data_IF_487272484624
#
_entry.id   IF_487272484624
#
_cell.length_a   1.000
_cell.length_b   1.000
_cell.length_c   1.000
_cell.angle_alpha   90.00
_cell.angle_beta   90.00
_cell.angle_gamma   90.00
#
_symmetry.space_group_name_H-M   'P 1'
#
loop_
_entity.id
_entity.type
_entity.pdbx_description
1 polymer ?
#
# COMPACT_ATOMS: atom_id res chain seq x y z
N UNK A 1 -1.34 -4.55 -10.50
CA UNK A 1 -1.26 -5.39 -9.59
C UNK A 1 -3.00 -5.66 -8.89
N UNK A 2 -3.49 -6.42 -9.22
CA UNK A 2 -4.75 -6.57 -8.25
C UNK A 2 -4.73 -6.70 -6.77
N UNK A 3 -5.59 -6.57 -5.76
CA UNK A 3 -5.52 -6.66 -3.94
C UNK A 3 -4.61 -8.12 -3.55
N UNK A 4 -4.84 -9.37 -4.35
CA UNK A 4 -3.88 -10.30 -3.94
C UNK A 4 -2.55 -10.59 -4.15
N UNK A 5 -2.06 -10.06 -5.41
CA UNK A 5 -0.60 -9.46 -6.15
C UNK A 5 -0.15 -8.62 -5.22
N UNK A 6 -0.72 -7.38 -4.77
CA UNK A 6 -0.16 -6.25 -3.77
C UNK A 6 0.08 -7.14 -2.59
N UNK A 7 -0.68 -7.83 -1.71
CA UNK A 7 -0.63 -8.61 -0.27
C UNK A 7 0.88 -9.35 -0.69
N UNK A 8 0.68 -9.97 -1.84
CA UNK A 8 1.94 -11.00 -1.94
C UNK A 8 3.11 -10.40 -2.19
N UNK A 9 3.18 -8.94 -3.08
CA UNK A 9 4.51 -8.09 -3.28
C UNK A 9 4.62 -7.43 -2.10
N UNK A 10 4.07 -7.31 -0.83
CA UNK A 10 4.17 -6.50 0.37
C UNK A 10 4.27 -7.60 1.92
N UNK A 11 4.96 -8.19 2.25
CA UNK A 11 4.67 -9.13 3.19
C UNK A 11 4.29 -8.44 4.56
N UNK A 12 3.57 -9.27 5.16
CA UNK A 12 2.52 -8.88 6.54
C UNK A 12 1.15 -8.13 5.83
N UNK A 13 0.97 -7.64 4.53
CA UNK A 13 0.01 -6.95 3.77
C UNK A 13 -1.20 -7.61 4.13
N UNK A 14 -2.47 -7.17 4.52
CA UNK A 14 -3.54 -8.04 4.63
C UNK A 14 -4.52 -6.74 3.35
N UNK A 15 -5.87 -8.04 2.83
CA UNK A 15 -6.85 -6.79 2.17
C UNK A 15 -7.53 -5.81 3.06
N UNK A 16 -7.68 -6.71 4.58
CA UNK A 16 -8.15 -5.46 5.15
C UNK A 16 -7.36 -4.18 5.62
N UNK A 17 -6.27 -4.51 5.88
CA UNK A 17 -5.05 -3.59 6.12
C UNK A 17 -5.06 -2.82 5.11
N UNK A 18 -5.04 -3.28 3.51
CA UNK A 18 -5.02 -2.49 2.25
C UNK A 18 -6.48 -1.44 2.08
N UNK A 19 -7.58 -2.28 2.62
CA UNK A 19 -8.68 -1.17 2.57
C UNK A 19 -8.56 -0.50 3.56
N UNK A 20 -8.19 -0.44 4.67
CA UNK A 20 -8.25 0.44 5.66
C UNK A 20 -7.17 1.38 5.35
N UNK A 21 -6.10 1.48 4.76
CA UNK A 21 -4.99 2.30 4.20
C UNK A 21 -5.81 3.22 2.62
N UNK A 22 -6.76 2.75 2.21
CA UNK A 22 -7.19 3.44 0.92
C UNK A 22 -8.30 4.00 1.60
N UNK A 23 -8.79 4.12 2.81
CA UNK A 23 -9.97 4.87 3.36
C UNK A 23 -9.03 5.80 4.21
N UNK A 24 -8.31 5.69 4.20
CA UNK A 24 -7.14 6.62 5.81
C UNK A 24 -6.57 7.49 4.48
N UNK A 25 -6.52 6.86 3.08
CA UNK A 25 -5.37 8.08 2.23
C UNK A 25 -4.37 7.68 2.68
N UNK A 26 -3.48 7.04 3.41
CA UNK A 26 -1.84 6.54 3.93
C UNK A 26 -1.15 5.17 3.23
N UNK A 27 -2.16 4.65 2.13
CA UNK A 27 -1.71 4.00 1.31
C UNK A 27 -1.34 4.28 -0.17
N UNK A 28 -0.37 3.05 -1.07
CA UNK A 28 -0.30 4.00 -2.14
C UNK A 28 -1.20 3.77 -3.11
N UNK A 29 -1.10 4.93 -4.00
CA UNK A 29 -1.91 5.15 -4.93
C UNK A 29 -2.62 4.29 -5.47
N UNK A 30 -3.99 4.24 -6.18
CA UNK A 30 -4.91 3.10 -6.53
C UNK A 30 -5.40 3.44 -7.23
N UNK A 31 -6.24 2.06 -8.39
CA UNK A 31 -6.66 3.49 -9.68
C UNK A 31 -7.68 2.21 -8.89
N UNK A 32 -9.52 2.82 -8.93
CA UNK A 32 -10.67 3.02 -9.30
C UNK A 32 -11.29 2.31 -10.36
N UNK A 33 -11.03 1.07 -11.13
CA UNK A 33 -11.82 1.46 -12.39
C UNK A 33 -13.65 0.72 -12.53
N UNK A 34 -13.87 0.22 -11.21
CA UNK A 34 -15.18 0.08 -11.10
C UNK A 34 -15.60 -0.21 -9.63
N UNK A 35 -16.83 -0.01 -8.83
CA UNK A 35 -17.20 -0.36 -7.53
C UNK A 35 -16.23 -1.40 -7.08
N UNK A 36 -16.08 -2.93 -7.66
CA UNK A 36 -15.45 -3.96 -7.13
C UNK A 36 -14.06 -3.89 -7.83
N UNK A 37 -13.35 -3.04 -8.57
CA UNK A 37 -11.92 -3.63 -8.72
C UNK A 37 -10.95 -2.63 -8.33
N UNK A 38 -9.95 -3.15 -7.52
CA UNK A 38 -9.29 -1.94 -6.59
C UNK A 38 -7.95 -2.54 -7.89
N UNK A 39 -7.07 -1.98 -8.57
CA UNK A 39 -5.32 -2.06 -9.00
C UNK A 39 -4.96 -1.29 -8.38
N UNK A 40 -3.14 -1.83 -8.33
CA UNK A 40 -2.07 -0.71 -7.84
C UNK A 40 -1.04 -0.89 -9.10
N UNK A 41 -1.02 0.35 -9.59
CA UNK A 41 1.00 0.34 -9.97
C UNK A 41 1.94 -0.10 -9.41
N UNK A 42 2.92 -0.86 -9.94
CA UNK A 42 4.40 -1.34 -9.26
C UNK A 42 4.54 -0.35 -8.84
N UNK A 43 4.94 0.95 -9.96
CA UNK A 43 5.61 2.27 -9.14
C UNK A 43 5.26 3.28 -8.33
N UNK A 44 3.49 3.08 -8.61
CA UNK A 44 2.63 3.87 -7.40
C UNK A 44 2.78 3.47 -5.79
N UNK A 45 3.54 2.06 -5.25
CA UNK A 45 3.65 1.19 -4.28
C UNK A 45 4.85 1.14 -4.51
N UNK A 46 5.97 0.80 -5.40
CA UNK A 46 7.36 1.75 -5.05
C UNK A 46 7.64 3.32 -4.19
N UNK A 47 7.14 4.17 -4.75
CA UNK A 47 6.85 4.99 -4.31
C UNK A 47 6.40 5.29 -3.03
N UNK A 48 5.49 4.71 -2.64
CA UNK A 48 5.00 4.61 -1.44
C UNK A 48 5.80 4.11 -0.13
N UNK A 49 6.65 2.76 -0.61
CA UNK A 49 7.32 2.43 -0.24
C UNK A 49 8.11 3.19 0.57
N UNK A 50 9.39 3.73 -0.47
CA UNK A 50 10.13 4.84 -0.33
C UNK A 50 9.84 5.94 0.51
N UNK A 51 8.99 6.16 0.56
CA UNK A 51 8.54 7.55 1.13
C UNK A 51 7.87 7.15 2.56
N UNK A 52 7.55 5.86 3.01
CA UNK A 52 8.16 5.45 4.17
C UNK A 52 9.12 4.50 4.83
N UNK A 53 10.37 4.81 4.18
CA UNK A 53 12.09 4.36 4.56
C UNK A 53 12.20 4.53 5.56
N UNK A 54 12.40 3.99 7.10
CA UNK A 54 12.99 4.54 7.99
C UNK A 54 14.67 4.20 8.07
N UNK A 55 15.25 4.36 8.69
CA UNK A 55 16.87 4.05 8.92
C UNK A 55 16.85 3.29 10.83
N UNK A 56 16.25 3.78 11.84
CA UNK A 56 16.16 3.34 12.90
C UNK A 56 14.61 3.44 13.31
N UNK A 57 14.56 2.67 14.52
CA UNK A 57 12.78 2.20 15.06
C UNK A 57 13.10 3.16 16.55
N UNK A 58 14.35 3.54 16.86
CA UNK A 58 14.71 4.52 18.03
C UNK A 58 13.83 5.69 17.24
N UNK A 59 13.04 6.16 18.77
CA UNK A 59 12.47 8.13 18.63
C UNK A 59 13.69 8.94 18.78
N UNK A 60 14.18 9.35 17.82
CA UNK A 60 15.25 10.78 17.89
C UNK A 60 14.13 11.53 19.18
N UNK A 61 14.65 11.85 20.22
CA UNK A 61 13.74 12.78 20.96
C UNK A 61 14.74 13.96 20.71
#
# INVERSE_FOLDING_TARGET
>A
MNIKEFCEYVPGMTRALAAQLRYTGKGPKFIKPSSKLVIYRRSDVDDWLAANEHISTAELR
#
